data_IF_741859751420
#
_entry.id   IF_741859751420
#
_cell.length_a   1.000
_cell.length_b   1.000
_cell.length_c   1.000
_cell.angle_alpha   90.00
_cell.angle_beta   90.00
_cell.angle_gamma   90.00
#
_symmetry.space_group_name_H-M   'P 1'
#
loop_
_entity.id
_entity.type
_entity.pdbx_description
1 polymer ?
#
# COMPACT_ATOMS: atom_id res chain seq x y z
N UNK A 1 -70.96 -37.48 39.79
CA UNK A 1 -69.90 -37.73 38.75
C UNK A 1 -69.49 -37.00 38.33
N UNK A 2 -68.52 -35.66 38.93
CA UNK A 2 -67.70 -34.44 38.26
C UNK A 2 -66.24 -35.05 37.45
N UNK A 3 -66.44 -34.44 35.97
CA UNK A 3 -65.46 -35.33 35.38
C UNK A 3 -64.36 -33.82 35.20
N UNK A 4 -63.17 -34.35 35.98
CA UNK A 4 -61.81 -33.46 36.05
C UNK A 4 -60.83 -33.47 34.92
N UNK A 5 -61.18 -32.28 33.78
CA UNK A 5 -60.29 -31.77 32.69
C UNK A 5 -58.74 -31.61 32.92
N UNK A 6 -57.93 -31.99 33.21
CA UNK A 6 -56.33 -31.75 33.19
C UNK A 6 -55.73 -31.39 32.26
N UNK A 7 -55.59 -29.96 32.22
CA UNK A 7 -54.74 -28.94 31.19
C UNK A 7 -53.44 -29.40 31.48
N UNK A 8 -52.75 -30.47 30.68
CA UNK A 8 -51.41 -30.16 30.17
C UNK A 8 -50.89 -28.69 29.44
N UNK A 9 -49.83 -28.29 30.55
CA UNK A 9 -49.05 -26.41 29.95
C UNK A 9 -47.79 -27.28 29.32
N UNK A 10 -47.74 -26.95 28.12
CA UNK A 10 -46.88 -26.75 27.44
C UNK A 10 -46.05 -25.64 27.78
N UNK A 11 -44.58 -26.03 28.96
CA UNK A 11 -43.94 -24.71 28.82
C UNK A 11 -42.82 -24.88 27.59
N UNK A 12 -42.80 -23.98 26.89
CA UNK A 12 -41.57 -23.98 25.57
C UNK A 12 -40.09 -23.44 26.24
N UNK A 13 -39.43 -24.71 26.12
CA UNK A 13 -37.91 -24.49 26.37
C UNK A 13 -37.26 -23.30 25.32
N UNK A 14 -37.04 -22.66 25.98
CA UNK A 14 -36.35 -21.41 24.48
C UNK A 14 -34.86 -22.33 24.87
N UNK A 15 -34.18 -22.32 24.14
CA UNK A 15 -33.16 -23.38 23.83
C UNK A 15 -31.92 -22.05 23.28
N UNK A 16 -30.65 -21.53 23.97
CA UNK A 16 -29.87 -20.41 23.48
C UNK A 16 -29.32 -20.31 22.40
N UNK A 17 -29.47 -20.22 21.43
CA UNK A 17 -28.74 -20.24 20.33
C UNK A 17 -27.58 -19.77 19.78
N UNK A 18 -27.08 -21.11 19.93
CA UNK A 18 -25.71 -21.25 19.81
C UNK A 18 -24.72 -19.78 19.08
N UNK A 19 -24.21 -19.10 20.06
CA UNK A 19 -23.11 -17.87 19.48
C UNK A 19 -22.27 -19.58 18.07
N UNK A 20 -22.51 -18.81 16.76
CA UNK A 20 -21.67 -19.08 15.88
C UNK A 20 -20.55 -18.18 16.20
N UNK A 21 -19.64 -19.13 16.64
CA UNK A 21 -17.68 -18.18 16.25
C UNK A 21 -17.62 -18.33 14.53
N UNK A 22 -17.50 -16.95 14.15
CA UNK A 22 -17.26 -16.54 12.66
C UNK A 22 -15.99 -18.04 12.86
N UNK A 23 -16.30 -18.71 11.63
CA UNK A 23 -15.38 -19.43 10.96
C UNK A 23 -14.54 -18.82 10.57
N UNK A 24 -12.52 -18.84 11.02
CA UNK A 24 -11.52 -17.76 10.43
C UNK A 24 -11.46 -17.85 9.07
N UNK A 25 -11.52 -17.09 8.17
CA UNK A 25 -11.59 -16.78 6.95
C UNK A 25 -10.56 -17.23 6.45
N UNK A 26 -11.04 -18.45 5.39
CA UNK A 26 -9.66 -19.11 4.72
C UNK A 26 -8.74 -18.53 4.02
N UNK A 27 -7.48 -18.41 4.60
CA UNK A 27 -6.30 -17.87 4.20
C UNK A 27 -6.17 -16.22 5.15
N UNK A 28 -7.21 -16.10 6.18
CA UNK A 28 -6.37 -15.07 7.45
C UNK A 28 -4.80 -14.56 7.45
N UNK A 29 -4.90 -13.71 7.80
CA UNK A 29 -3.16 -13.63 8.34
C UNK A 29 -3.10 -13.61 9.86
N UNK A 30 -1.87 -14.44 10.19
CA UNK A 30 -1.54 -14.54 11.47
C UNK A 30 -0.92 -13.17 11.67
N UNK A 31 -1.82 -12.51 12.49
CA UNK A 31 -1.33 -10.81 13.37
C UNK A 31 -0.28 -11.56 14.46
N UNK A 32 0.91 -11.12 14.81
CA UNK A 32 1.41 -11.58 15.72
C UNK A 32 1.01 -11.08 17.06
N UNK A 33 0.58 -11.97 18.51
CA UNK A 33 0.32 -11.68 19.41
C UNK A 33 0.64 -10.25 20.39
N UNK A 34 1.49 -9.84 19.42
CA UNK A 34 2.42 -8.60 20.34
C UNK A 34 1.69 -7.47 20.11
N UNK A 35 1.22 -7.63 18.64
CA UNK A 35 0.11 -5.96 17.98
C UNK A 35 -0.94 -5.84 19.50
N UNK A 36 -1.30 -4.67 19.66
CA UNK A 36 -2.15 -4.47 20.90
C UNK A 36 -3.60 -4.47 20.33
N UNK A 37 -4.52 -5.27 20.87
CA UNK A 37 -5.94 -4.96 21.04
C UNK A 37 -6.85 -3.97 21.66
N UNK A 38 -6.82 -2.58 21.06
CA UNK A 38 -7.24 -1.40 21.37
C UNK A 38 -8.92 -1.69 21.20
N UNK A 39 -9.39 -0.36 21.47
CA UNK A 39 -10.70 0.27 21.48
C UNK A 39 -10.78 0.97 20.12
N UNK A 40 -9.43 1.13 19.42
CA UNK A 40 -9.85 1.80 18.16
C UNK A 40 -10.10 3.13 18.15
N UNK A 41 -9.95 3.88 19.23
CA UNK A 41 -9.67 5.16 19.25
C UNK A 41 -8.39 5.95 18.68
N UNK A 42 -8.22 6.11 17.82
CA UNK A 42 -6.30 6.25 17.70
C UNK A 42 -6.29 7.69 18.45
N UNK A 43 -7.07 8.84 18.47
CA UNK A 43 -6.44 9.56 19.70
C UNK A 43 -5.99 9.47 21.31
N UNK A 44 -6.74 8.42 22.13
CA UNK A 44 -6.50 7.70 22.84
C UNK A 44 -5.46 6.85 22.71
N UNK A 45 -5.20 5.71 21.39
CA UNK A 45 -3.81 4.99 21.45
C UNK A 45 -2.75 5.69 21.17
N UNK A 46 -2.61 7.01 19.95
CA UNK A 46 -1.54 8.13 20.29
C UNK A 46 -1.22 8.42 21.19
N UNK A 47 -1.95 9.06 22.29
CA UNK A 47 -1.48 9.68 23.63
C UNK A 47 -0.82 8.49 24.70
N UNK A 48 -1.66 7.45 24.62
CA UNK A 48 -1.27 6.36 25.44
C UNK A 48 -0.30 5.92 24.94
N UNK A 49 0.43 5.71 23.62
CA UNK A 49 1.91 5.41 23.41
C UNK A 49 2.82 6.48 23.48
N UNK A 50 2.23 7.91 23.77
CA UNK A 50 3.15 8.81 23.80
C UNK A 50 3.23 8.64 25.57
N UNK A 51 2.43 8.38 26.16
CA UNK A 51 2.63 7.94 28.10
C UNK A 51 3.79 7.30 27.96
N UNK A 52 4.14 6.12 27.07
CA UNK A 52 5.16 5.04 27.01
C UNK A 52 6.29 5.31 26.43
N UNK A 53 6.51 6.67 25.71
CA UNK A 53 7.24 7.27 25.13
C UNK A 53 7.28 6.81 23.90
N UNK A 54 6.59 5.64 23.38
CA UNK A 54 6.20 4.97 22.03
C UNK A 54 5.63 5.76 20.75
N UNK A 55 5.85 5.64 19.86
CA UNK A 55 4.76 6.36 18.60
C UNK A 55 3.95 5.43 18.10
N UNK A 56 2.83 5.37 17.35
CA UNK A 56 1.74 4.23 16.95
C UNK A 56 2.57 3.56 15.44
N UNK A 57 1.96 2.22 15.35
CA UNK A 57 2.40 1.89 13.75
C UNK A 57 1.18 1.11 13.69
N UNK A 58 0.26 1.31 12.58
CA UNK A 58 -0.70 1.10 12.25
C UNK A 58 -0.41 0.19 10.67
N UNK A 59 -1.05 -1.22 10.84
CA UNK A 59 -0.32 -1.70 9.86
C UNK A 59 -2.40 -2.23 8.90
N UNK A 60 -2.41 -2.03 8.13
CA UNK A 60 -3.85 -2.34 7.48
C UNK A 60 -3.48 -3.46 6.32
N UNK A 61 -3.76 -4.08 6.52
CA UNK A 61 -4.20 -5.96 5.83
C UNK A 61 -5.61 -6.35 5.07
N UNK A 62 -5.06 -7.65 4.33
CA UNK A 62 -6.16 -8.16 3.88
C UNK A 62 -6.02 -9.64 4.23
N UNK A 63 -7.12 -10.85 3.93
CA UNK A 63 -6.80 -12.23 4.35
C UNK A 63 -6.79 -12.39 2.67
N UNK A 64 -5.91 -13.27 2.59
CA UNK A 64 -5.37 -13.89 0.82
C UNK A 64 -4.16 -12.70 0.75
N UNK A 65 -3.94 -11.98 1.43
CA UNK A 65 -2.71 -10.97 0.59
C UNK A 65 -1.37 -11.43 0.82
N UNK A 66 -0.75 -11.99 -0.14
CA UNK A 66 0.89 -12.43 -0.26
C UNK A 66 1.88 -11.71 0.23
N UNK A 67 1.56 -10.45 0.04
CA UNK A 67 2.36 -9.35 0.36
C UNK A 67 2.39 -9.22 1.95
N UNK A 68 1.32 -9.58 2.42
CA UNK A 68 1.04 -9.53 3.88
C UNK A 68 1.16 -10.77 4.63
N UNK A 69 1.41 -11.73 4.49
CA UNK A 69 1.92 -12.93 4.56
C UNK A 69 3.22 -12.55 4.74
N UNK A 70 4.04 -12.14 3.87
CA UNK A 70 5.38 -11.82 3.33
C UNK A 70 5.80 -10.82 4.52
N UNK A 71 5.09 -9.83 4.76
CA UNK A 71 5.39 -8.93 5.79
C UNK A 71 5.46 -9.94 7.32
N UNK A 72 4.46 -10.55 7.55
CA UNK A 72 4.15 -11.57 8.92
C UNK A 72 5.16 -12.38 8.83
N UNK A 73 5.91 -12.90 7.87
CA UNK A 73 6.76 -14.14 8.16
C UNK A 73 8.04 -13.90 7.45
N UNK A 74 8.47 -12.81 7.27
CA UNK A 74 9.69 -12.49 6.56
C UNK A 74 10.54 -11.27 7.59
N UNK A 75 9.65 -10.44 8.07
CA UNK A 75 10.27 -8.57 8.62
C UNK A 75 9.77 -8.88 9.94
N UNK A 76 8.63 -9.42 10.83
CA UNK A 76 7.92 -9.68 11.94
C UNK A 76 7.93 -10.92 12.67
N UNK A 77 8.98 -12.13 11.80
CA UNK A 77 9.44 -12.90 12.06
C UNK A 77 11.27 -12.80 12.89
N UNK A 78 11.64 -11.86 12.44
CA UNK A 78 12.81 -11.45 12.85
C UNK A 78 12.94 -10.56 14.36
N UNK A 79 13.79 -11.57 15.15
CA UNK A 79 13.78 -10.74 16.22
C UNK A 79 14.00 -9.44 16.69
N UNK A 80 15.88 -9.03 15.85
CA UNK A 80 15.44 -7.87 15.88
C UNK A 80 14.93 -6.60 15.35
N UNK A 81 13.75 -6.88 14.29
CA UNK A 81 13.29 -5.88 13.85
C UNK A 81 12.06 -5.89 14.97
N UNK A 82 11.34 -7.16 15.73
CA UNK A 82 10.31 -6.87 16.54
C UNK A 82 10.77 -6.65 17.76
N UNK A 83 11.45 -6.60 18.06
CA UNK A 83 12.36 -6.42 19.59
C UNK A 83 12.57 -4.75 19.20
N UNK A 84 12.84 -4.13 18.13
CA UNK A 84 12.56 -2.72 17.82
C UNK A 84 11.46 -2.16 17.57
N UNK A 85 10.36 -2.88 16.87
CA UNK A 85 8.97 -2.26 17.15
C UNK A 85 8.56 -2.44 18.25
N UNK A 86 8.23 -3.41 19.38
CA UNK A 86 8.01 -3.06 20.70
C UNK A 86 8.64 -2.18 21.51
N UNK A 87 9.63 -2.09 21.21
CA UNK A 87 10.67 -0.60 22.15
C UNK A 87 9.80 0.47 21.86
N UNK A 88 10.16 0.77 20.34
CA UNK A 88 9.91 2.17 19.92
C UNK A 88 8.19 2.20 18.90
N UNK A 89 7.32 1.23 19.40
CA UNK A 89 6.16 1.52 19.15
C UNK A 89 4.74 0.14 19.63
N UNK A 90 3.63 1.08 19.73
CA UNK A 90 2.26 0.30 19.73
C UNK A 90 1.88 0.13 18.75
N UNK A 91 1.70 -0.98 18.20
CA UNK A 91 1.30 -1.94 16.64
C UNK A 91 0.13 -2.24 16.84
N UNK A 92 -1.18 -2.28 15.93
CA UNK A 92 -2.34 -1.79 15.86
C UNK A 92 -2.46 -2.33 14.63
N UNK A 93 -3.54 -3.43 14.30
CA UNK A 93 -3.76 -4.23 13.61
C UNK A 93 -5.28 -4.00 12.68
N UNK A 94 -5.32 -3.68 11.48
CA UNK A 94 -6.95 -3.22 10.91
C UNK A 94 -6.67 -4.35 9.79
N UNK A 95 -8.09 -4.84 9.41
CA UNK A 95 -8.64 -5.39 8.15
C UNK A 95 -8.88 -4.47 7.17
N UNK A 96 -8.73 -3.89 5.86
CA UNK A 96 -8.69 -3.46 4.91
C UNK A 96 -10.48 -3.55 4.41
N UNK A 97 -11.21 -4.79 4.79
CA UNK A 97 -12.53 -5.63 4.90
C UNK A 97 -13.27 -5.41 5.76
N UNK A 98 -12.65 -4.90 7.27
CA UNK A 98 -12.91 -4.99 8.34
C UNK A 98 -13.99 -4.36 8.82
N UNK A 99 -14.98 -4.64 9.61
CA UNK A 99 -16.51 -3.66 10.09
C UNK A 99 -16.36 -3.23 11.65
N UNK A 100 -14.93 -3.62 11.86
CA UNK A 100 -14.97 -2.83 13.51
C UNK A 100 -14.82 -1.35 13.49
N UNK A 101 -15.54 -1.03 14.56
CA UNK A 101 -15.66 0.65 14.63
C UNK A 101 -14.16 1.27 15.00
N UNK A 102 -13.96 2.14 14.30
CA UNK A 102 -12.87 2.78 14.64
C UNK A 102 -13.18 4.48 14.71
N UNK A 103 -12.17 5.54 15.84
CA UNK A 103 -12.26 6.66 15.88
C UNK A 103 -11.03 7.23 15.64
N UNK A 104 -11.03 8.03 14.00
CA UNK A 104 -9.54 8.48 13.66
C UNK A 104 -9.09 9.57 14.56
N UNK A 105 -8.19 10.05 14.17
CA UNK A 105 -7.56 11.36 14.62
C UNK A 105 -7.99 12.70 14.41
N UNK A 106 -8.97 12.59 13.57
CA UNK A 106 -10.30 13.60 13.43
C UNK A 106 -11.21 13.85 14.07
N UNK A 107 -11.21 12.34 14.89
CA UNK A 107 -12.56 12.43 15.84
C UNK A 107 -13.70 11.69 15.09
N UNK A 108 -13.73 11.23 13.99
CA UNK A 108 -14.76 10.70 13.13
C UNK A 108 -14.83 9.08 13.45
N UNK A 109 -15.96 8.69 13.85
CA UNK A 109 -16.26 7.60 13.95
C UNK A 109 -16.37 7.10 12.23
N UNK A 110 -15.84 5.72 12.14
CA UNK A 110 -16.29 5.06 10.86
C UNK A 110 -15.94 3.46 10.95
N UNK A 111 -15.96 2.60 9.91
CA UNK A 111 -16.20 1.13 9.78
C UNK A 111 -14.11 0.95 9.09
N UNK A 112 -13.48 -0.08 9.85
CA UNK A 112 -12.23 -0.33 9.44
C UNK A 112 -12.01 0.18 7.67
N UNK A 113 -13.01 -0.61 7.15
CA UNK A 113 -12.83 -0.44 5.96
C UNK A 113 -13.69 0.82 5.18
N UNK A 114 -14.04 2.01 6.12
CA UNK A 114 -14.41 3.33 6.04
C UNK A 114 -13.15 3.76 5.70
N UNK A 115 -12.53 3.44 7.24
CA UNK A 115 -11.17 4.58 7.35
C UNK A 115 -10.12 3.90 6.27
N UNK A 116 -10.05 3.08 5.60
CA UNK A 116 -9.04 2.32 4.85
C UNK A 116 -9.26 3.58 3.36
N UNK A 117 -10.07 3.49 3.24
CA UNK A 117 -11.08 4.86 2.20
C UNK A 117 -10.52 6.17 1.93
N UNK A 118 -10.96 6.56 3.44
CA UNK A 118 -10.69 8.14 3.94
C UNK A 118 -9.21 8.24 3.72
N UNK A 119 -8.49 6.98 4.24
CA UNK A 119 -6.71 7.47 4.11
C UNK A 119 -6.27 6.78 2.92
N UNK A 120 -7.29 6.67 1.58
CA UNK A 120 -6.91 6.23 0.57
C UNK A 120 -5.81 5.24 0.26
N UNK A 121 -5.80 4.03 1.34
CA UNK A 121 -5.33 2.76 1.04
C UNK A 121 -5.17 2.26 -0.11
N UNK A 122 -4.87 2.22 -1.28
CA UNK A 122 -4.88 1.54 -2.42
C UNK A 122 -3.84 0.16 -2.16
N UNK A 123 -3.06 -0.24 -1.30
CA UNK A 123 -2.17 -1.55 -1.79
C UNK A 123 -2.09 -1.99 -0.40
N UNK A 124 -2.46 -3.32 -0.26
CA UNK A 124 -1.90 -4.10 1.32
C UNK A 124 -0.22 -4.64 0.98
N UNK A 125 0.40 -5.28 2.19
CA UNK A 125 0.30 -4.13 3.34
C UNK A 125 0.47 -2.87 3.23
N UNK A 126 -0.55 -1.89 4.30
CA UNK A 126 0.22 -0.77 4.32
C UNK A 126 0.34 0.04 5.86
N UNK A 127 1.47 -0.16 6.16
CA UNK A 127 2.38 0.37 7.04
C UNK A 127 2.11 2.13 7.38
N UNK A 128 1.47 2.62 8.61
CA UNK A 128 1.29 3.78 8.66
C UNK A 128 1.82 4.22 10.10
N UNK A 129 3.32 5.36 10.11
CA UNK A 129 3.42 5.27 11.60
C UNK A 129 2.61 6.69 12.16
N UNK A 130 2.49 7.33 13.12
CA UNK A 130 1.71 8.20 13.47
C UNK A 130 2.67 8.77 14.40
N UNK A 131 3.31 9.65 14.56
CA UNK A 131 3.99 11.50 15.89
C UNK A 131 2.89 10.88 16.69
N UNK A 132 3.31 11.64 17.85
CA UNK A 132 2.66 12.13 19.05
C UNK A 132 1.66 12.61 19.21
N UNK A 133 1.32 13.19 17.95
CA UNK A 133 0.05 14.37 17.39
C UNK A 133 -0.96 13.67 16.84
N UNK A 134 -0.34 12.13 16.38
CA UNK A 134 -1.30 11.47 15.51
C UNK A 134 -1.17 12.16 13.93
N UNK A 135 0.08 12.49 13.79
CA UNK A 135 0.60 13.33 11.91
C UNK A 135 1.04 11.88 11.74
N UNK A 136 0.98 11.23 10.26
CA UNK A 136 1.31 10.43 9.79
C UNK A 136 2.41 11.13 9.43
N UNK A 137 3.67 10.46 10.03
CA UNK A 137 5.15 11.37 9.41
C UNK A 137 5.39 9.57 8.61
N UNK A 138 5.00 8.58 8.23
CA UNK A 138 5.77 7.21 7.45
C UNK A 138 4.89 7.01 6.92
N UNK A 139 4.18 6.78 5.74
CA UNK A 139 3.24 5.26 5.22
C UNK A 139 4.13 4.56 4.05
N UNK A 140 3.77 3.14 4.07
CA UNK A 140 4.39 2.49 3.52
C UNK A 140 3.56 1.43 2.69
N UNK A 141 3.68 1.60 1.15
CA UNK A 141 2.76 1.29 0.53
C UNK A 141 2.76 -0.10 0.31
N UNK A 142 2.58 -1.50 0.19
CA UNK A 142 3.41 -2.66 -0.41
C UNK A 142 4.23 -3.27 0.78
N UNK A 143 4.84 -4.00 0.83
CA UNK A 143 5.54 -4.85 1.26
C UNK A 143 7.28 -4.29 0.71
N UNK A 144 7.78 -4.27 1.90
CA UNK A 144 9.20 -3.71 1.96
C UNK A 144 10.33 -4.53 2.53
N UNK A 145 11.50 -5.07 2.01
CA UNK A 145 12.33 -6.17 2.46
C UNK A 145 12.87 -5.38 4.29
N UNK A 146 13.82 -6.92 4.73
CA UNK A 146 14.09 -6.56 6.50
C UNK A 146 14.47 -5.45 6.55
N UNK A 147 15.65 -5.26 5.95
CA UNK A 147 16.81 -4.46 5.61
C UNK A 147 16.17 -2.87 5.76
N UNK A 148 15.64 -2.55 4.68
CA UNK A 148 14.59 -1.54 4.45
C UNK A 148 13.79 -0.95 5.78
N UNK A 149 13.06 -1.98 5.57
CA UNK A 149 11.75 -1.76 6.50
C UNK A 149 12.55 -1.70 7.87
N UNK A 150 13.52 -1.99 8.58
CA UNK A 150 14.17 -1.72 9.82
C UNK A 150 14.69 -0.30 9.46
N UNK A 151 15.28 0.26 8.70
CA UNK A 151 15.86 1.14 8.17
C UNK A 151 14.78 2.52 8.49
N UNK A 152 13.57 1.94 8.10
CA UNK A 152 12.05 2.94 8.44
C UNK A 152 11.99 3.01 10.11
N UNK A 153 12.15 1.95 10.27
CA UNK A 153 11.54 1.85 12.31
C UNK A 153 13.15 2.68 12.27
N UNK A 154 14.06 2.78 12.26
CA UNK A 154 15.04 3.30 12.77
C UNK A 154 14.88 5.00 12.71
N UNK A 155 14.58 5.27 11.50
CA UNK A 155 13.93 6.70 11.48
C UNK A 155 12.74 7.35 12.01
N UNK A 156 11.82 6.48 12.24
CA UNK A 156 10.91 7.07 12.64
C UNK A 156 10.87 7.50 14.24
N UNK A 157 11.38 5.93 14.59
CA UNK A 157 12.08 5.84 16.29
C UNK A 157 13.02 7.18 16.63
N UNK A 158 13.82 7.63 15.62
CA UNK A 158 14.77 8.53 15.58
C UNK A 158 14.12 9.38 15.86
N UNK A 159 12.85 9.82 15.58
CA UNK A 159 12.56 11.20 15.20
C UNK A 159 13.24 12.31 13.64
N UNK A 160 13.39 11.46 12.92
CA UNK A 160 14.06 12.10 11.92
C UNK A 160 13.64 12.63 10.75
N UNK A 161 12.21 12.55 10.67
CA UNK A 161 11.03 13.51 9.65
C UNK A 161 11.45 14.73 9.84
N UNK A 162 11.97 15.91 11.18
CA UNK A 162 12.36 17.27 10.71
C UNK A 162 13.30 17.83 10.15
N UNK A 163 14.25 16.46 10.09
CA UNK A 163 15.63 16.22 9.75
C UNK A 163 16.44 16.58 8.32
N UNK A 164 16.11 15.38 8.02
CA UNK A 164 16.09 14.67 6.58
C UNK A 164 15.22 13.78 6.38
N UNK A 165 14.72 13.70 4.62
CA UNK A 165 14.06 13.44 3.88
C UNK A 165 13.99 11.64 4.16
N UNK A 166 13.40 10.93 4.35
CA UNK A 166 13.18 9.16 4.16
C UNK A 166 13.74 8.70 3.05
N UNK A 167 13.86 9.36 1.75
CA UNK A 167 14.42 8.95 0.74
C UNK A 167 15.94 8.99 0.68
N UNK A 168 16.43 10.18 1.66
CA UNK A 168 17.92 10.30 1.92
C UNK A 168 18.74 9.31 2.67
N UNK A 169 18.15 9.08 4.01
CA UNK A 169 18.38 8.21 4.93
C UNK A 169 18.33 6.95 4.61
N UNK A 170 17.19 6.24 3.57
CA UNK A 170 17.16 5.32 3.02
C UNK A 170 18.46 4.70 2.07
N UNK A 171 19.03 5.89 1.34
CA UNK A 171 20.00 5.78 0.61
C UNK A 171 21.12 5.38 1.41
N UNK A 172 21.43 5.98 2.44
CA UNK A 172 22.55 6.10 3.54
C UNK A 172 23.01 4.54 4.22
N UNK A 173 21.92 3.99 5.12
CA UNK A 173 21.41 3.26 5.78
C UNK A 173 21.42 1.66 5.00
N UNK A 174 20.41 1.75 4.18
CA UNK A 174 19.81 0.26 3.66
C UNK A 174 20.57 -0.05 2.23
N UNK A 175 21.69 -0.12 2.13
CA UNK A 175 22.35 -0.67 1.29
C UNK A 175 22.56 -1.95 0.64
N UNK A 176 21.77 -2.23 -0.38
CA UNK A 176 21.74 -3.67 -0.85
C UNK A 176 22.16 -3.53 -2.17
N UNK A 177 23.03 -4.44 -2.60
CA UNK A 177 23.66 -4.67 -3.99
C UNK A 177 22.75 -4.05 -5.16
N UNK A 178 23.18 -3.08 -5.82
CA UNK A 178 22.09 -2.80 -7.05
C UNK A 178 23.16 -2.00 -8.28
N UNK A 179 22.71 -2.20 -9.16
CA UNK A 179 23.18 -1.04 -10.35
C UNK A 179 23.75 -0.08 -9.95
N UNK A 180 24.74 0.48 -10.87
CA UNK A 180 25.52 2.06 -10.27
C UNK A 180 24.79 2.89 -11.76
N UNK A 181 23.72 2.20 -12.53
CA UNK A 181 23.55 2.44 -13.56
C UNK A 181 22.03 2.63 -13.78
N UNK A 182 21.08 3.32 -14.35
CA UNK A 182 20.01 3.25 -14.63
C UNK A 182 19.45 2.26 -15.79
N UNK A 183 18.47 1.55 -15.01
CA UNK A 183 17.98 0.56 -16.55
C UNK A 183 17.46 1.23 -17.41
N UNK A 184 17.53 0.97 -18.80
CA UNK A 184 16.79 1.40 -19.98
C UNK A 184 15.86 0.65 -20.47
N UNK A 185 14.89 1.24 -21.19
CA UNK A 185 13.96 -0.01 -21.93
C UNK A 185 13.29 0.95 -23.00
N UNK A 186 13.46 0.21 -24.41
CA UNK A 186 13.09 0.93 -25.69
C UNK A 186 11.82 1.37 -25.77
N UNK A 187 10.80 1.12 -24.76
CA UNK A 187 9.79 1.90 -24.63
C UNK A 187 9.65 3.42 -23.77
N UNK A 188 10.59 3.57 -23.46
CA UNK A 188 10.80 5.09 -23.12
C UNK A 188 10.86 6.36 -23.57
N UNK A 189 10.44 7.48 -23.34
CA UNK A 189 10.46 8.85 -24.42
C UNK A 189 12.26 8.99 -24.41
N UNK A 190 12.19 9.11 -25.49
CA UNK A 190 13.61 10.46 -25.78
C UNK A 190 13.57 11.95 -25.16
N UNK A 191 14.75 12.48 -24.81
CA UNK A 191 14.82 14.02 -24.38
C UNK A 191 14.46 14.43 -26.02
N UNK A 192 13.58 15.65 -25.85
CA UNK A 192 13.51 16.61 -25.25
C UNK A 192 12.26 16.35 -24.75
N UNK A 193 11.98 15.88 -23.48
CA UNK A 193 10.76 15.52 -22.45
C UNK A 193 9.62 16.81 -22.61
N UNK A 194 8.95 16.25 -22.99
CA UNK A 194 7.76 17.08 -23.11
C UNK A 194 6.42 16.59 -22.82
N UNK A 195 5.64 16.55 -21.62
CA UNK A 195 5.11 15.33 -20.96
C UNK A 195 3.26 15.89 -21.20
N UNK A 196 2.98 16.78 -21.75
CA UNK A 196 1.87 17.45 -21.69
C UNK A 196 1.08 16.42 -22.84
N UNK A 197 -0.21 16.28 -22.51
CA UNK A 197 -1.05 15.57 -23.41
C UNK A 197 -1.93 16.05 -24.23
N UNK A 198 -1.77 15.85 -25.02
CA UNK A 198 -3.04 16.54 -26.40
C UNK A 198 -4.44 15.61 -26.90
N UNK A 199 -5.14 15.93 -27.42
CA UNK A 199 -6.46 15.29 -27.54
C UNK A 199 -6.01 13.85 -28.28
N UNK A 200 -6.10 12.65 -27.98
CA UNK A 200 -6.33 11.51 -28.42
C UNK A 200 -4.56 10.47 -27.76
N UNK A 201 -3.81 11.62 -27.13
CA UNK A 201 -3.21 11.22 -26.17
C UNK A 201 -2.79 9.80 -25.48
N UNK A 202 -1.76 9.40 -25.48
CA UNK A 202 -2.19 7.86 -25.05
C UNK A 202 -2.36 8.57 -23.07
N UNK A 203 -2.80 7.97 -22.01
CA UNK A 203 -2.13 8.11 -21.00
C UNK A 203 -0.69 8.43 -20.63
N UNK A 204 -0.02 8.74 -19.32
CA UNK A 204 1.28 9.04 -19.26
C UNK A 204 1.80 8.34 -18.00
N UNK A 205 2.62 7.49 -18.39
CA UNK A 205 3.30 6.39 -16.64
C UNK A 205 4.45 7.48 -16.52
N UNK A 206 5.07 8.06 -15.57
CA UNK A 206 6.28 8.79 -14.95
C UNK A 206 7.11 7.45 -13.95
N UNK A 207 7.73 6.92 -14.77
CA UNK A 207 8.79 5.69 -13.58
C UNK A 207 9.86 6.68 -13.16
N UNK A 208 9.91 7.03 -11.74
CA UNK A 208 10.78 7.29 -10.64
C UNK A 208 11.80 6.91 -10.19
N UNK A 209 12.94 7.15 -10.07
CA UNK A 209 13.44 5.94 -10.54
C UNK A 209 15.27 6.40 -9.37
N UNK A 210 16.24 5.99 -9.07
CA UNK A 210 17.36 5.89 -8.24
C UNK A 210 18.25 4.89 -9.10
N UNK A 211 19.87 4.93 -9.17
CA UNK A 211 20.73 4.24 -9.12
C UNK A 211 20.99 3.34 -7.42
N UNK A 212 21.75 2.36 -7.58
CA UNK A 212 21.73 1.74 -6.56
C UNK A 212 20.51 1.53 -5.69
N UNK A 213 19.28 0.85 -6.46
CA UNK A 213 18.04 0.78 -6.28
C UNK A 213 17.51 -0.93 -6.85
N UNK A 214 17.88 -2.11 -5.93
CA UNK A 214 17.08 -3.47 -6.03
C UNK A 214 16.04 -3.74 -6.43
N UNK A 215 15.02 -2.84 -6.03
CA UNK A 215 13.59 -3.12 -6.65
C UNK A 215 13.15 -2.69 -7.78
N UNK A 216 14.16 -1.40 -8.17
CA UNK A 216 13.84 -0.50 -9.39
C UNK A 216 14.70 -1.65 -10.40
N UNK A 217 16.13 -2.41 -10.23
CA UNK A 217 16.28 -3.55 -10.96
C UNK A 217 15.49 -4.83 -10.85
N UNK A 218 14.96 -4.91 -10.17
CA UNK A 218 14.21 -6.07 -10.11
C UNK A 218 12.67 -5.93 -11.11
N UNK A 219 12.00 -4.67 -11.11
CA UNK A 219 11.37 -4.27 -11.65
C UNK A 219 11.76 -4.60 -13.04
N UNK A 220 12.57 -3.96 -13.63
CA UNK A 220 13.61 -4.15 -14.82
C UNK A 220 13.71 -5.41 -15.18
N UNK A 221 14.33 -6.21 -14.54
CA UNK A 221 15.17 -7.28 -14.69
C UNK A 221 13.55 -8.29 -15.00
N UNK A 222 12.64 -7.99 -14.38
CA UNK A 222 11.49 -9.29 -13.83
C UNK A 222 10.01 -8.38 -14.34
N UNK A 223 10.02 -7.29 -13.96
CA UNK A 223 8.42 -7.11 -14.08
C UNK A 223 8.30 -6.49 -15.91
N UNK A 224 9.54 -5.38 -16.13
CA UNK A 224 9.34 -5.14 -17.76
C UNK A 224 9.68 -6.36 -18.79
N UNK A 225 9.84 -7.47 -18.27
CA UNK A 225 10.43 -8.22 -19.12
C UNK A 225 9.30 -9.57 -19.61
N UNK A 226 7.79 -9.16 -18.89
CA UNK A 226 6.81 -10.13 -18.84
C UNK A 226 6.15 -9.34 -19.92
N UNK A 227 5.61 -10.40 -20.66
CA UNK A 227 4.91 -10.14 -21.97
C UNK A 227 3.74 -9.40 -21.59
N UNK A 228 2.50 -9.70 -20.39
CA UNK A 228 1.05 -9.29 -19.83
C UNK A 228 1.71 -7.93 -19.24
N UNK A 229 3.13 -7.45 -19.23
CA UNK A 229 3.46 -5.81 -18.24
C UNK A 229 3.09 -5.14 -19.86
N UNK A 230 4.25 -5.78 -20.67
CA UNK A 230 5.07 -4.85 -21.40
C UNK A 230 3.37 -4.81 -22.84
N UNK A 231 2.52 -5.89 -22.71
CA UNK A 231 1.16 -5.31 -23.34
C UNK A 231 0.75 -4.13 -22.91
N UNK A 232 0.33 -4.20 -21.62
CA UNK A 232 -0.11 -2.55 -20.78
C UNK A 232 0.68 -1.54 -21.06
N UNK A 233 2.03 -1.95 -20.42
CA UNK A 233 2.93 -0.65 -20.53
C UNK A 233 3.13 -0.29 -22.54
N UNK A 234 2.57 -0.69 -23.21
CA UNK A 234 2.85 0.01 -24.80
C UNK A 234 1.16 0.55 -25.08
N UNK A 235 0.06 0.75 -24.25
CA UNK A 235 -0.89 1.65 -24.10
C UNK A 235 -0.35 2.66 -23.34
N UNK A 236 0.09 3.04 -22.72
CA UNK A 236 1.35 4.46 -22.30
C UNK A 236 2.48 4.86 -22.83
N UNK A 237 2.30 6.36 -23.29
CA UNK A 237 3.90 7.00 -23.22
C UNK A 237 4.06 6.65 -22.22
N UNK A 238 5.60 6.76 -21.85
CA UNK A 238 6.17 6.53 -20.67
C UNK A 238 7.81 6.79 -20.65
N UNK A 239 7.78 8.31 -19.75
CA UNK A 239 8.65 8.65 -18.82
C UNK A 239 9.31 8.08 -17.97
N UNK A 240 10.94 8.44 -17.68
CA UNK A 240 11.85 7.25 -16.72
C UNK A 240 12.92 8.84 -16.32
N UNK A 241 12.73 8.98 -15.04
CA UNK A 241 13.22 10.33 -13.66
C UNK A 241 13.86 9.66 -12.92
N UNK A 242 15.18 10.49 -12.50
CA UNK A 242 16.30 10.27 -11.52
C UNK A 242 15.78 10.96 -10.38
N UNK A 243 15.54 10.66 -9.36
CA UNK A 243 15.57 11.42 -7.93
C UNK A 243 16.70 12.36 -7.88
N UNK A 244 17.95 12.21 -8.70
CA UNK A 244 19.13 12.91 -8.26
C UNK A 244 18.82 13.93 -9.23
N UNK A 245 18.46 13.79 -10.42
CA UNK A 245 19.08 14.32 -11.92
C UNK A 245 18.36 15.52 -12.20
N UNK A 246 18.64 16.74 -12.37
CA UNK A 246 17.69 18.26 -12.85
C UNK A 246 17.60 17.97 -14.17
N UNK A 247 17.18 16.79 -15.12
CA UNK A 247 16.79 16.47 -16.24
C UNK A 247 16.04 17.65 -16.35
N UNK A 248 16.08 18.29 -17.81
CA UNK A 248 15.00 19.60 -17.86
C UNK A 248 13.91 18.77 -18.45
N UNK A 249 12.16 19.44 -18.37
CA UNK A 249 11.31 18.78 -18.19
C UNK A 249 9.84 19.46 -18.61
N UNK A 250 8.83 19.00 -19.37
CA UNK A 250 7.64 20.24 -19.14
C UNK A 250 6.62 19.10 -18.68
N UNK A 251 5.99 19.44 -17.98
CA UNK A 251 5.01 18.41 -16.83
C UNK A 251 3.96 18.81 -17.90
N UNK A 252 2.82 17.78 -17.29
CA UNK A 252 1.36 17.16 -17.98
C UNK A 252 0.61 18.71 -17.94
N UNK A 253 0.54 19.78 -16.87
CA UNK A 253 0.18 20.88 -17.05
C UNK A 253 0.81 21.86 -17.64
N UNK A 254 2.12 21.59 -18.39
CA UNK A 254 2.58 22.60 -19.23
C UNK A 254 3.93 23.20 -18.86
N UNK A 255 4.28 23.50 -17.70
CA UNK A 255 5.14 24.19 -16.64
C UNK A 255 5.99 23.32 -17.22
N UNK A 256 7.39 24.61 -17.32
CA UNK A 256 8.70 23.89 -17.28
C UNK A 256 9.49 23.91 -16.09
N UNK A 257 10.09 22.88 -15.71
CA UNK A 257 10.93 22.62 -14.80
C UNK A 257 12.08 21.10 -14.99
N UNK A 258 12.59 20.82 -13.93
CA UNK A 258 13.65 19.77 -13.89
C UNK A 258 12.96 18.59 -12.93
N UNK A 259 13.05 17.52 -13.45
CA UNK A 259 12.67 16.28 -12.75
C UNK A 259 12.79 15.99 -11.68
N UNK A 260 14.11 16.12 -10.69
CA UNK A 260 14.34 16.73 -9.22
C UNK A 260 13.11 17.53 -9.17
N UNK A 261 13.07 18.31 -8.83
CA UNK A 261 12.14 19.71 -8.63
C UNK A 261 10.78 18.97 -8.57
N UNK A 262 10.02 18.12 -9.78
CA UNK A 262 9.07 17.72 -9.90
C UNK A 262 8.85 16.62 -9.02
N UNK A 263 9.94 15.93 -9.12
CA UNK A 263 9.50 14.80 -8.08
C UNK A 263 9.28 15.29 -6.54
N UNK A 264 9.82 16.04 -6.23
CA UNK A 264 9.61 16.72 -4.78
C UNK A 264 8.48 17.23 -3.76
N UNK A 265 7.90 17.66 -5.39
CA UNK A 265 6.50 18.46 -5.47
C UNK A 265 5.10 17.45 -5.45
N UNK A 266 5.92 16.36 -6.22
CA UNK A 266 4.99 14.94 -6.50
C UNK A 266 4.97 14.53 -4.87
N UNK A 267 5.85 14.45 -3.74
CA UNK A 267 6.52 14.01 -3.11
C UNK A 267 6.52 12.68 -2.84
N UNK A 268 7.65 12.26 -4.19
CA UNK A 268 8.28 11.03 -4.37
C UNK A 268 9.14 10.59 -3.25
N UNK A 269 8.88 9.69 -2.36
CA UNK A 269 9.43 9.67 -1.21
C UNK A 269 10.21 8.18 -1.48
N UNK A 270 9.55 7.44 -2.13
CA UNK A 270 10.36 6.06 -2.53
C UNK A 270 10.91 5.41 -4.21
N UNK A 271 11.19 4.79 -4.31
CA UNK A 271 11.59 4.16 -6.07
C UNK A 271 11.19 2.46 -5.37
N UNK A 272 11.62 2.25 -6.26
CA UNK A 272 10.29 3.12 -7.48
C UNK A 272 8.89 3.27 -7.31
N UNK A 273 9.02 4.03 -8.13
CA UNK A 273 7.35 5.26 -7.98
C UNK A 273 6.94 5.07 -9.34
N UNK A 274 5.91 5.08 -9.61
CA UNK A 274 4.87 5.89 -10.83
C UNK A 274 3.74 6.10 -10.95
N UNK A 275 3.93 7.17 -11.61
CA UNK A 275 3.08 8.12 -11.50
C UNK A 275 2.07 8.08 -12.72
N UNK A 276 0.88 8.06 -12.51
CA UNK A 276 0.31 7.37 -14.03
C UNK A 276 -0.99 8.98 -14.12
N UNK A 277 -0.79 9.77 -15.61
CA UNK A 277 -1.89 10.75 -15.74
C UNK A 277 -2.49 10.40 -16.94
N UNK A 278 -3.93 10.42 -16.71
CA UNK A 278 -4.49 10.35 -17.84
C UNK A 278 -4.58 11.08 -18.98
N UNK A 279 -5.33 10.54 -20.03
CA UNK A 279 -5.60 11.53 -21.44
C UNK A 279 -5.67 12.93 -21.38
N UNK A 280 -5.92 13.22 -20.28
CA UNK A 280 -5.94 14.59 -20.16
C UNK A 280 -4.94 15.33 -19.48
N UNK A 281 -3.92 14.44 -18.55
CA UNK A 281 -2.36 15.33 -17.98
C UNK A 281 -2.97 14.92 -16.62
N UNK A 282 -3.83 15.00 -16.23
CA UNK A 282 -4.41 14.52 -14.41
C UNK A 282 -4.17 13.39 -13.94
N UNK A 283 -3.71 13.77 -12.75
CA UNK A 283 -2.92 12.42 -11.82
C UNK A 283 -4.09 11.71 -11.10
N UNK A 284 -4.31 10.57 -11.82
CA UNK A 284 -5.21 9.95 -11.51
C UNK A 284 -5.12 7.88 -10.58
N UNK A 285 -3.85 8.27 -10.62
CA UNK A 285 -2.84 6.47 -10.15
C UNK A 285 -1.50 7.04 -9.78
N UNK A 286 -1.06 6.51 -8.62
CA UNK A 286 0.61 6.24 -8.61
C UNK A 286 0.85 5.28 -7.60
N UNK A 287 1.49 4.34 -8.04
CA UNK A 287 2.57 3.37 -7.09
C UNK A 287 3.35 3.76 -6.54
N UNK A 288 3.77 3.71 -5.26
CA UNK A 288 4.77 4.30 -4.16
C UNK A 288 5.49 3.27 -3.52
N UNK A 289 5.75 1.65 -4.47
CA UNK A 289 6.32 0.61 -3.73
C UNK A 289 6.69 -0.01 -4.91
N UNK A 290 7.61 -0.98 -4.39
CA UNK A 290 7.63 -2.21 -5.53
C UNK A 290 6.35 -3.24 -5.33
N UNK A 291 5.65 -3.45 -6.69
CA UNK A 291 5.05 -4.35 -7.25
C UNK A 291 5.34 -5.62 -8.05
N UNK A 292 5.05 -6.96 -7.46
CA UNK A 292 4.89 -7.69 -8.73
C UNK A 292 4.50 -7.75 -10.01
N UNK A 293 4.73 -8.83 -10.60
CA UNK A 293 4.18 -8.42 -12.39
C UNK A 293 2.94 -8.80 -12.23
N UNK A 294 1.89 -9.43 -11.76
CA UNK A 294 0.53 -9.08 -11.52
C UNK A 294 -0.19 -7.86 -11.24
N UNK A 295 0.49 -7.25 -10.25
CA UNK A 295 0.13 -5.86 -9.53
C UNK A 295 0.70 -4.46 -10.64
N UNK A 296 2.05 -4.64 -10.78
CA UNK A 296 2.54 -3.69 -11.84
C UNK A 296 1.75 -3.57 -13.39
N UNK A 297 1.58 -4.92 -14.10
CA UNK A 297 0.67 -4.84 -15.44
C UNK A 297 -0.82 -4.38 -14.70
N UNK A 298 -1.68 -4.78 -13.86
CA UNK A 298 -2.94 -4.46 -12.87
C UNK A 298 -2.77 -2.88 -13.06
N UNK A 299 -1.96 -2.28 -12.38
CA UNK A 299 -2.18 -0.81 -12.20
C UNK A 299 -2.17 0.08 -13.45
N UNK A 300 -1.16 -0.42 -14.37
CA UNK A 300 -1.48 -0.20 -16.38
C UNK A 300 -2.95 -0.12 -16.67
N UNK A 301 -3.15 -1.71 -16.45
CA UNK A 301 -4.35 -1.98 -17.14
C UNK A 301 -5.48 -0.67 -16.31
N UNK A 302 -5.52 -0.79 -14.83
CA UNK A 302 -6.31 0.15 -14.00
C UNK A 302 -6.41 1.38 -14.69
N UNK A 303 -5.69 2.12 -14.94
CA UNK A 303 -5.54 3.33 -15.79
C UNK A 303 -5.72 3.25 -17.37
N UNK A 304 -5.37 2.35 -18.05
CA UNK A 304 -5.36 2.45 -19.16
C UNK A 304 -6.79 1.99 -19.47
N UNK A 305 -7.56 1.62 -18.82
CA UNK A 305 -9.38 0.89 -18.67
C UNK A 305 -9.90 1.85 -18.44
N UNK A 306 -9.44 3.29 -17.66
CA UNK A 306 -9.83 4.22 -16.72
C UNK A 306 -10.85 3.55 -15.59
N UNK A 307 -10.34 3.00 -15.04
CA UNK A 307 -11.09 1.31 -13.49
C UNK A 307 -11.56 2.45 -12.63
N UNK A 308 -10.52 3.80 -12.72
CA UNK A 308 -10.26 5.10 -11.44
C UNK A 308 -12.01 5.84 -11.76
N UNK A 309 -11.95 6.02 -12.64
CA UNK A 309 -13.46 6.52 -13.02
C UNK A 309 -14.99 6.28 -12.50
N UNK A 310 -15.11 4.72 -12.55
CA UNK A 310 -16.23 4.05 -11.54
C UNK A 310 -16.08 3.47 -10.60
N UNK A 311 -14.59 2.79 -10.51
CA UNK A 311 -14.28 2.36 -8.93
C UNK A 311 -13.08 2.28 -8.59
N UNK A 312 -12.98 3.87 -7.47
CA UNK A 312 -11.70 4.36 -6.97
C UNK A 312 -10.77 3.70 -5.99
N UNK A 313 -11.27 2.71 -5.98
CA UNK A 313 -10.53 1.58 -5.07
C UNK A 313 -9.39 0.81 -6.13
N UNK A 314 -8.95 0.76 -6.26
CA UNK A 314 -7.51 -0.41 -6.77
C UNK A 314 -7.72 -1.37 -6.02
N UNK A 315 -7.95 -1.84 -4.87
CA UNK A 315 -8.15 -2.99 -5.14
C UNK A 315 -9.37 -3.63 -5.16
N UNK A 316 -10.71 -2.97 -4.75
CA UNK A 316 -11.76 -4.12 -5.38
C UNK A 316 -12.23 -3.96 -6.85
N UNK A 317 -11.71 -3.21 -7.52
CA UNK A 317 -10.88 -2.95 -9.16
C UNK A 317 -10.25 -4.25 -9.36
N UNK A 318 -9.43 -4.64 -8.68
CA UNK A 318 -8.09 -5.59 -9.17
C UNK A 318 -8.87 -7.05 -8.34
N UNK A 319 -10.00 -6.88 -7.41
CA UNK A 319 -10.88 -8.33 -6.98
C UNK A 319 -11.30 -8.91 -8.24
N UNK A 320 -12.12 -7.77 -8.61
CA UNK A 320 -13.45 -7.91 -9.89
C UNK A 320 -12.47 -8.27 -11.54
N UNK A 321 -11.64 -7.74 -11.73
CA UNK A 321 -10.66 -7.89 -12.50
C UNK A 321 -10.36 -9.63 -12.37
N UNK A 322 -9.51 -9.82 -11.12
CA UNK A 322 -9.11 -10.89 -10.74
C UNK A 322 -10.15 -12.17 -10.99
N UNK A 323 -11.45 -11.85 -10.83
CA UNK A 323 -12.68 -12.89 -10.98
C UNK A 323 -13.04 -12.83 -12.54
N UNK A 324 -12.61 -11.84 -13.02
CA UNK A 324 -13.02 -12.58 -14.34
C UNK A 324 -11.72 -12.87 -15.33
N UNK A 325 -10.56 -12.67 -14.97
CA UNK A 325 -9.54 -13.49 -15.58
C UNK A 325 -9.64 -15.03 -14.87
N UNK A 326 -10.22 -15.50 -14.05
CA UNK A 326 -10.05 -16.93 -13.17
C UNK A 326 -11.18 -17.60 -14.00
N UNK A 327 -12.63 -16.89 -14.07
CA UNK A 327 -13.75 -17.34 -15.13
C UNK A 327 -13.25 -17.97 -16.29
N UNK A 328 -12.43 -17.23 -16.61
CA UNK A 328 -12.40 -17.57 -18.22
C UNK A 328 -10.96 -18.08 -18.34
N UNK A 329 -9.99 -19.44 -17.19
CA UNK A 329 -9.60 -19.90 -16.91
C UNK A 329 -8.31 -19.74 -16.78
N UNK A 330 -7.44 -18.56 -17.08
CA UNK A 330 -6.56 -17.84 -16.96
C UNK A 330 -5.76 -17.81 -15.19
N UNK A 331 -4.38 -18.04 -14.94
CA UNK A 331 -3.68 -18.25 -14.07
C UNK A 331 -3.82 -17.28 -13.48
N UNK A 332 -3.69 -16.47 -12.24
CA UNK A 332 -2.95 -15.38 -11.54
C UNK A 332 -2.12 -16.10 -10.80
N UNK A 333 -0.93 -15.65 -10.86
CA UNK A 333 0.02 -15.50 -10.09
C UNK A 333 0.28 -13.87 -9.25
N UNK A 334 0.66 -14.13 -7.77
CA UNK A 334 0.38 -12.63 -7.22
C UNK A 334 1.87 -12.77 -6.68
N UNK A 335 2.30 -13.99 -6.66
CA UNK A 335 3.94 -13.64 -5.72
C UNK A 335 4.97 -14.36 -6.92
N UNK A 336 4.34 -15.40 -6.85
CA UNK A 336 5.76 -16.42 -7.52
C UNK A 336 6.66 -16.29 -8.84
#
# INVERSE_FOLDING_TARGET
MKTILILLAWTLVALPGGVRAQDAAPHAIDIPPWFANTFLDFREDVADAAKEGKRLLVYVGQDGCPYCKKLMTANFSQRAIVDKTRKHFVAIALNLWGDRETIWIDGRTMSEKALARALDIQFTPSVLFLDERGSVVVRLDGYYPPTQFEAVLDYVAGRHEGREALSDWLKRVAKEPASPRLADEPFFMAPPYDLRRRPGAKPLAVVFETVDCPPCDEMHREGFRRREVLDQVARFDVARFSLAASTPLTTPDGRATTAQAWARELAIAWTPSIVFFDAGGVEVFRISAYLRPFHLSSSFAYVADRGYANEPSFQRWLQARAEHLRARGERIELWD
#
